data_IF_459422116205
#
_entry.id   IF_459422116205
#
_cell.length_a   1.000
_cell.length_b   1.000
_cell.length_c   1.000
_cell.angle_alpha   90.00
_cell.angle_beta   90.00
_cell.angle_gamma   90.00
#
_symmetry.space_group_name_H-M   'P 1'
#
loop_
_entity.id
_entity.type
_entity.pdbx_description
1 polymer ?
#
# COMPACT_ATOMS: atom_id res chain seq x y z
N UNK A 1 -16.83 -7.23 -31.31
CA UNK A 1 -15.25 -6.30 -31.17
C UNK A 1 -14.83 -7.43 -29.81
N UNK A 2 -13.78 -8.07 -30.17
CA UNK A 2 -12.60 -8.30 -29.48
C UNK A 2 -12.04 -7.29 -28.77
N UNK A 3 -11.86 -7.10 -27.42
CA UNK A 3 -11.00 -6.69 -26.38
C UNK A 3 -9.72 -7.26 -25.96
N UNK A 4 -8.83 -6.95 -27.20
CA UNK A 4 -7.47 -7.55 -26.76
C UNK A 4 -6.90 -6.96 -25.61
N UNK A 5 -6.48 -7.96 -24.53
CA UNK A 5 -6.27 -7.41 -23.59
C UNK A 5 -4.75 -7.18 -23.21
N UNK A 6 -4.50 -5.99 -23.56
CA UNK A 6 -3.09 -5.76 -23.72
C UNK A 6 -1.97 -5.58 -22.08
N UNK A 7 -3.08 -5.72 -20.76
CA UNK A 7 -2.47 -5.62 -19.75
C UNK A 7 -1.98 -7.13 -19.23
N UNK A 8 -1.85 -8.22 -19.99
CA UNK A 8 -1.21 -9.64 -19.92
C UNK A 8 0.16 -9.96 -20.72
N UNK A 9 0.47 -8.94 -21.38
CA UNK A 9 1.72 -9.00 -21.67
C UNK A 9 3.05 -8.44 -20.83
N UNK A 10 2.75 -8.84 -19.52
CA UNK A 10 3.67 -8.30 -18.47
C UNK A 10 5.05 -8.98 -19.54
N UNK A 11 6.01 -7.55 -19.55
CA UNK A 11 7.17 -7.76 -19.54
C UNK A 11 7.94 -8.95 -18.72
N UNK A 12 8.87 -10.12 -18.97
CA UNK A 12 9.16 -10.79 -17.98
C UNK A 12 10.09 -10.15 -17.04
N UNK A 13 9.29 -9.77 -15.71
CA UNK A 13 10.10 -9.37 -14.66
C UNK A 13 11.44 -10.08 -14.72
N UNK A 14 12.79 -9.77 -14.60
CA UNK A 14 13.77 -10.57 -14.75
C UNK A 14 13.74 -11.12 -13.14
N UNK A 15 14.22 -12.10 -12.88
CA UNK A 15 14.19 -12.76 -11.39
C UNK A 15 14.93 -11.89 -10.40
N UNK A 16 14.39 -11.59 -9.64
CA UNK A 16 15.40 -10.48 -8.82
C UNK A 16 17.10 -10.75 -8.49
N UNK A 17 17.95 -10.73 -9.08
CA UNK A 17 19.16 -11.43 -9.33
C UNK A 17 19.80 -11.58 -7.73
N UNK A 18 20.11 -12.64 -7.24
CA UNK A 18 20.85 -13.12 -6.23
C UNK A 18 22.03 -12.49 -5.66
N UNK A 19 22.07 -11.21 -5.01
CA UNK A 19 23.18 -10.55 -4.01
C UNK A 19 23.17 -11.05 -2.80
N UNK A 20 24.49 -11.88 -3.38
CA UNK A 20 25.81 -12.78 -2.19
C UNK A 20 25.64 -11.50 -1.21
N UNK A 21 25.47 -11.40 -0.13
CA UNK A 21 25.37 -10.49 1.06
C UNK A 21 26.87 -11.34 1.93
N UNK A 22 28.11 -11.02 1.98
CA UNK A 22 29.07 -10.94 3.10
C UNK A 22 28.39 -11.19 4.51
N UNK A 23 28.82 -12.17 5.01
CA UNK A 23 28.35 -12.38 6.93
C UNK A 23 29.14 -11.37 7.67
N UNK A 24 28.85 -10.72 8.64
CA UNK A 24 27.44 -11.07 9.16
C UNK A 24 26.47 -10.21 8.29
N UNK A 25 25.10 -10.31 8.28
CA UNK A 25 24.08 -9.59 7.53
C UNK A 25 24.11 -8.65 8.27
N UNK A 26 23.75 -7.41 7.10
CA UNK A 26 23.24 -6.18 7.46
C UNK A 26 22.08 -6.35 8.56
N UNK A 27 22.12 -6.09 9.80
CA UNK A 27 21.04 -6.21 10.19
C UNK A 27 20.59 -4.16 10.38
N UNK A 28 19.35 -4.25 10.17
CA UNK A 28 18.45 -3.04 10.05
C UNK A 28 18.43 -2.86 11.80
N UNK A 29 18.78 -1.81 11.87
CA UNK A 29 18.51 -1.25 13.27
C UNK A 29 17.06 -0.80 13.71
N UNK A 30 16.35 -1.21 14.67
CA UNK A 30 15.00 -1.16 15.48
C UNK A 30 13.85 -1.58 14.39
N UNK A 31 14.20 -2.92 13.78
CA UNK A 31 13.55 -3.66 12.57
C UNK A 31 11.72 -4.04 13.53
N UNK A 32 12.16 -4.37 14.76
CA UNK A 32 10.46 -4.31 15.25
C UNK A 32 9.75 -3.22 15.19
N UNK A 33 10.73 -2.26 15.91
CA UNK A 33 9.90 -1.06 15.83
C UNK A 33 8.91 -0.25 13.88
N UNK A 34 10.02 -0.53 13.74
CA UNK A 34 9.76 -0.39 12.08
C UNK A 34 8.59 -1.19 11.41
N UNK A 35 8.36 -2.27 11.85
CA UNK A 35 7.63 -3.14 11.65
C UNK A 35 6.35 -2.95 12.52
N UNK A 36 6.26 -2.35 13.45
CA UNK A 36 4.91 -2.54 14.36
C UNK A 36 4.23 -0.83 14.04
N UNK A 37 5.29 -0.03 13.27
CA UNK A 37 4.57 1.50 12.71
C UNK A 37 4.34 1.45 11.37
N UNK A 38 4.40 0.30 10.51
CA UNK A 38 4.45 -0.37 9.56
C UNK A 38 2.66 -0.93 9.76
N UNK A 39 2.48 -1.57 10.54
CA UNK A 39 1.46 -2.33 10.96
C UNK A 39 0.21 -1.57 11.26
N UNK A 40 0.32 -0.45 12.20
CA UNK A 40 -0.41 0.52 12.71
C UNK A 40 -0.79 1.35 10.88
N UNK A 41 0.25 1.65 10.52
CA UNK A 41 0.15 2.69 9.30
C UNK A 41 -1.03 1.90 8.56
N UNK A 42 -0.99 0.76 7.74
CA UNK A 42 -1.97 -0.04 7.17
C UNK A 42 -2.74 -0.33 7.86
N UNK A 43 -3.28 -0.81 8.99
CA UNK A 43 -4.75 -0.39 9.43
C UNK A 43 -5.63 0.63 9.53
N UNK A 44 -4.18 1.98 9.62
CA UNK A 44 -5.49 2.95 9.18
C UNK A 44 -5.32 3.37 7.92
N UNK A 45 -5.33 3.27 7.01
CA UNK A 45 -5.27 3.47 6.08
C UNK A 45 -6.38 2.20 5.17
N UNK A 46 -6.17 1.06 5.86
CA UNK A 46 -7.28 0.08 6.08
C UNK A 46 -8.96 0.64 6.30
N UNK A 47 -8.72 1.14 7.32
CA UNK A 47 -10.24 1.33 7.72
C UNK A 47 -10.28 2.35 6.95
N UNK A 48 -9.53 3.41 6.21
CA UNK A 48 -10.36 4.76 5.36
C UNK A 48 -10.29 4.06 4.13
N UNK A 49 -10.14 3.12 3.31
CA UNK A 49 -10.05 2.35 2.19
C UNK A 49 -11.92 1.71 2.51
N UNK A 50 -11.55 0.99 3.52
CA UNK A 50 -13.28 0.35 3.85
C UNK A 50 -13.93 1.62 3.55
N UNK A 51 -14.50 2.42 4.36
CA UNK A 51 -15.48 3.25 3.90
C UNK A 51 -15.51 3.99 2.65
N UNK A 52 -14.54 3.36 1.56
CA UNK A 52 -14.58 3.92 0.34
C UNK A 52 -15.64 2.39 -0.17
N UNK A 53 -15.64 1.11 0.56
CA UNK A 53 -16.15 -0.38 -0.19
C UNK A 53 -17.05 0.12 0.03
N UNK A 54 -17.95 0.84 1.37
CA UNK A 54 -19.26 0.57 1.95
C UNK A 54 -19.90 1.84 0.82
N UNK A 55 -19.03 2.69 0.44
CA UNK A 55 -20.06 3.69 -0.38
C UNK A 55 -20.03 3.25 -1.66
N UNK A 56 -21.17 3.75 -2.22
CA UNK A 56 -22.16 3.12 -3.15
C UNK A 56 -21.48 2.72 -4.59
N UNK A 57 -19.91 2.83 -4.69
CA UNK A 57 -19.05 2.82 -5.66
C UNK A 57 -18.24 1.20 -5.89
N UNK A 58 -19.06 0.38 -6.68
CA UNK A 58 -18.46 -0.81 -7.24
C UNK A 58 -16.54 -0.67 -7.52
N UNK A 59 -15.86 -0.38 -6.42
CA UNK A 59 -14.34 -0.35 -7.22
C UNK A 59 -13.93 -1.83 -6.98
N UNK A 60 -13.18 -2.05 -7.81
CA UNK A 60 -12.15 -2.89 -7.74
C UNK A 60 -11.54 -2.63 -6.84
N UNK A 61 -10.39 -3.86 -6.43
CA UNK A 61 -9.16 -3.95 -5.47
C UNK A 61 -8.56 -2.88 -5.79
N UNK A 62 -7.94 -2.81 -7.14
CA UNK A 62 -7.35 -2.03 -7.42
C UNK A 62 -7.70 -0.98 -7.99
N UNK A 63 -8.78 -0.44 -7.66
CA UNK A 63 -8.81 1.17 -7.64
C UNK A 63 -9.45 1.65 -6.03
N UNK A 64 -9.05 0.86 -5.11
CA UNK A 64 -9.06 1.76 -4.03
C UNK A 64 -7.75 2.99 -3.59
N UNK A 65 -7.89 4.03 -3.51
CA UNK A 65 -7.13 5.10 -3.57
C UNK A 65 -7.69 6.02 -3.13
N UNK A 66 -7.42 6.54 -2.20
CA UNK A 66 -7.51 8.07 -1.41
C UNK A 66 -8.12 9.37 -1.90
N UNK A 67 -8.46 8.98 -3.06
CA UNK A 67 -8.73 9.99 -3.90
C UNK A 67 -10.41 9.99 -3.43
N UNK A 68 -11.04 8.93 -3.85
CA UNK A 68 -12.80 8.75 -3.30
C UNK A 68 -13.06 9.31 -1.98
N UNK A 69 -12.54 9.28 -0.88
CA UNK A 69 -12.69 9.99 0.19
C UNK A 69 -13.26 11.04 0.16
N UNK A 70 -14.36 11.38 1.01
CA UNK A 70 -14.78 12.78 0.69
C UNK A 70 -14.19 14.06 1.72
N UNK A 71 -13.82 15.13 1.32
CA UNK A 71 -12.59 15.95 1.56
C UNK A 71 -12.12 15.76 3.42
N UNK A 72 -12.96 15.78 3.84
CA UNK A 72 -12.80 15.43 5.51
C UNK A 72 -12.41 14.16 5.89
N UNK A 73 -12.59 13.08 5.06
CA UNK A 73 -12.24 11.51 5.51
C UNK A 73 -10.90 11.72 4.70
N UNK A 74 -10.47 12.44 3.92
CA UNK A 74 -8.75 12.93 3.39
C UNK A 74 -7.41 13.69 4.08
N UNK A 75 -8.52 14.80 4.75
CA UNK A 75 -7.94 14.84 5.97
C UNK A 75 -7.58 14.24 7.43
N UNK A 76 -8.65 13.69 7.37
CA UNK A 76 -8.40 12.20 8.57
C UNK A 76 -7.08 11.55 8.18
N UNK A 77 -7.48 10.87 7.21
CA UNK A 77 -6.75 9.83 6.48
C UNK A 77 -4.92 10.38 6.70
N UNK A 78 -4.74 11.90 6.32
CA UNK A 78 -2.97 12.62 6.42
C UNK A 78 -3.08 12.82 7.65
N UNK A 79 -4.04 13.31 8.57
CA UNK A 79 -3.54 13.62 9.81
C UNK A 79 -2.69 12.06 10.39
N UNK A 80 -3.71 10.95 10.43
CA UNK A 80 -3.29 10.14 11.17
C UNK A 80 -2.50 9.13 10.72
N UNK A 81 -1.81 9.10 9.52
CA UNK A 81 -0.81 8.79 9.16
C UNK A 81 0.66 9.85 9.26
N UNK A 82 0.39 11.25 9.29
CA UNK A 82 0.86 12.15 10.01
C UNK A 82 1.61 11.95 11.47
N UNK A 83 0.82 11.06 11.54
CA UNK A 83 0.91 11.26 13.54
C UNK A 83 1.82 9.74 13.99
N UNK A 84 1.48 9.32 12.77
CA UNK A 84 2.50 7.48 12.91
C UNK A 84 3.74 7.12 12.40
N UNK A 85 3.98 8.60 11.38
CA UNK A 85 5.38 8.61 10.86
C UNK A 85 6.11 9.49 11.48
N UNK A 86 5.63 10.44 12.24
CA UNK A 86 6.52 11.35 13.24
C UNK A 86 7.12 10.75 14.41
#
# INVERSE_FOLDING_TARGET
MEYRNTLLEALPRPAPEEIGEEFPLRVVPDWSEQVRRATQLTRVIDRHLDYEARGRLLLSLDDFRPQHLCPEQRMQCITDAYALTR
#
